data_IF_004406039814
#
_entry.id   IF_004406039814
#
_cell.length_a   1.000
_cell.length_b   1.000
_cell.length_c   1.000
_cell.angle_alpha   90.00
_cell.angle_beta   90.00
_cell.angle_gamma   90.00
#
_symmetry.space_group_name_H-M   'P 1'
#
loop_
_entity.id
_entity.type
_entity.pdbx_description
1 polymer ?
#
# COMPACT_ATOMS: atom_id res chain seq x y z
N UNK A 1 23.18 -33.25 -8.11
CA UNK A 1 22.08 -32.45 -8.11
C UNK A 1 21.03 -33.12 -6.69
N UNK A 2 20.50 -32.20 -6.25
CA UNK A 2 19.37 -33.44 -5.34
C UNK A 2 17.84 -33.08 -6.05
N UNK A 3 16.84 -33.92 -5.84
CA UNK A 3 15.39 -33.61 -6.37
C UNK A 3 15.20 -33.79 -5.07
N UNK A 4 13.97 -32.77 -4.68
CA UNK A 4 13.15 -32.95 -3.27
C UNK A 4 11.50 -32.86 -3.19
N UNK A 5 10.77 -33.90 -2.79
CA UNK A 5 9.38 -33.59 -3.34
C UNK A 5 8.49 -32.96 -2.44
N UNK A 6 9.25 -32.10 -1.36
CA UNK A 6 8.69 -31.19 -0.49
C UNK A 6 9.89 -31.00 0.79
N UNK A 7 9.94 -29.54 0.48
CA UNK A 7 10.65 -28.81 1.48
C UNK A 7 9.98 -27.62 2.49
N UNK A 8 10.01 -27.32 3.52
CA UNK A 8 9.53 -26.26 4.58
C UNK A 8 10.85 -25.23 5.18
N UNK A 9 11.02 -24.16 4.57
CA UNK A 9 11.61 -23.11 4.73
C UNK A 9 11.25 -22.24 5.43
N UNK A 10 11.70 -21.78 7.37
CA UNK A 10 10.72 -20.98 7.95
C UNK A 10 9.07 -21.63 7.58
N UNK A 11 8.22 -20.47 6.96
CA UNK A 11 7.36 -20.94 6.96
C UNK A 11 6.46 -21.49 5.46
N UNK A 12 7.76 -21.13 4.63
CA UNK A 12 7.51 -21.27 2.93
C UNK A 12 7.30 -22.95 2.39
N UNK A 13 5.99 -23.20 1.80
CA UNK A 13 5.94 -24.39 1.34
C UNK A 13 7.17 -24.08 0.23
N UNK A 14 7.83 -25.25 -0.23
CA UNK A 14 8.18 -25.54 -1.63
C UNK A 14 7.84 -27.02 -1.29
N UNK A 15 7.30 -27.41 -2.82
CA UNK A 15 6.99 -28.22 -3.16
C UNK A 15 7.92 -29.18 -4.10
N UNK A 16 7.90 -29.86 -5.41
CA UNK A 16 8.91 -30.52 -6.10
C UNK A 16 10.13 -29.75 -6.49
N UNK A 17 11.08 -30.26 -6.18
CA UNK A 17 12.51 -28.96 -6.52
C UNK A 17 13.54 -29.99 -6.96
N UNK A 18 13.71 -29.59 -7.99
CA UNK A 18 15.33 -29.89 -8.51
C UNK A 18 16.33 -28.66 -7.94
N UNK A 19 17.33 -28.91 -7.44
CA UNK A 19 18.41 -28.02 -6.65
C UNK A 19 20.02 -28.76 -6.72
N UNK A 20 20.68 -27.95 -7.07
CA UNK A 20 22.18 -27.83 -6.71
C UNK A 20 22.90 -27.21 -5.55
N UNK A 21 23.52 -27.53 -4.48
CA UNK A 21 24.37 -26.85 -3.80
C UNK A 21 25.27 -27.57 -3.56
N UNK A 22 26.11 -26.71 -3.53
CA UNK A 22 27.54 -26.05 -3.21
C UNK A 22 28.28 -25.40 -1.92
N UNK A 23 28.59 -26.38 -1.22
CA UNK A 23 29.28 -25.51 0.46
C UNK A 23 31.04 -25.42 -0.21
N UNK A 24 31.61 -24.49 0.14
CA UNK A 24 32.88 -24.12 0.10
C UNK A 24 33.43 -23.24 0.72
N UNK A 25 34.57 -23.62 1.76
CA UNK A 25 34.88 -22.44 2.67
C UNK A 25 34.02 -21.32 2.91
N UNK A 26 32.78 -22.16 3.74
CA UNK A 26 32.16 -21.00 4.41
C UNK A 26 30.90 -20.39 3.67
N UNK A 27 31.23 -20.81 2.38
CA UNK A 27 29.54 -20.08 1.06
C UNK A 27 28.82 -21.20 0.91
N UNK A 28 27.84 -21.04 0.30
CA UNK A 28 26.76 -22.29 0.27
C UNK A 28 26.34 -21.63 -1.31
N UNK A 29 26.29 -22.46 -2.11
CA UNK A 29 26.04 -21.64 -3.29
C UNK A 29 24.81 -22.67 -3.44
N UNK A 30 23.60 -22.41 -3.71
CA UNK A 30 22.20 -23.39 -3.95
C UNK A 30 21.87 -22.53 -5.56
N UNK A 31 21.76 -23.74 -6.50
CA UNK A 31 21.32 -23.29 -7.87
C UNK A 31 19.90 -23.75 -7.92
N UNK A 32 18.14 -23.45 -7.98
CA UNK A 32 17.84 -23.89 -8.07
C UNK A 32 16.94 -23.88 -9.37
N UNK A 33 16.89 -25.12 -10.27
CA UNK A 33 16.57 -24.98 -11.74
C UNK A 33 14.75 -25.42 -11.44
N UNK A 34 14.31 -25.88 -10.60
CA UNK A 34 13.42 -25.95 -10.81
C UNK A 34 12.34 -25.88 -8.79
N UNK A 35 11.63 -24.87 -8.56
CA UNK A 35 11.08 -24.35 -7.92
C UNK A 35 9.41 -24.79 -8.27
N UNK A 36 8.47 -25.74 -7.11
CA UNK A 36 7.22 -25.93 -7.14
C UNK A 36 6.75 -25.10 -6.09
N UNK A 37 5.65 -24.10 -5.71
CA UNK A 37 5.60 -23.77 -4.65
C UNK A 37 4.20 -22.58 -4.63
N UNK A 38 3.38 -23.39 -3.55
CA UNK A 38 2.39 -22.26 -3.63
C UNK A 38 1.29 -22.33 -4.99
N UNK A 39 1.06 -23.26 -6.20
CA UNK A 39 0.31 -23.39 -7.24
C UNK A 39 1.33 -22.90 -8.37
N UNK A 40 2.04 -22.45 -8.14
CA UNK A 40 3.22 -21.75 -9.18
C UNK A 40 4.41 -22.77 -9.36
N UNK A 41 5.29 -22.59 -10.10
CA UNK A 41 6.44 -22.70 -10.21
C UNK A 41 7.66 -21.42 -10.72
N UNK A 42 8.69 -21.91 -10.26
CA UNK A 42 9.89 -20.63 -10.53
C UNK A 42 11.11 -21.31 -10.51
N UNK A 43 12.42 -20.47 -10.60
CA UNK A 43 13.66 -20.74 -10.14
C UNK A 43 14.67 -19.90 -9.69
N UNK A 44 15.85 -20.43 -9.23
CA UNK A 44 16.27 -18.60 -8.24
C UNK A 44 17.53 -19.50 -8.23
N UNK A 45 18.26 -18.49 -7.67
CA UNK A 45 20.20 -18.50 -6.80
C UNK A 45 20.00 -18.16 -5.65
N UNK A 46 21.01 -18.91 -5.18
CA UNK A 46 21.18 -18.14 -3.90
C UNK A 46 22.48 -18.66 -3.38
N UNK A 47 23.48 -17.66 -2.64
CA UNK A 47 24.36 -17.28 -1.94
C UNK A 47 24.43 -16.89 -0.71
N UNK A 48 25.05 -17.57 0.00
CA UNK A 48 25.35 -17.51 1.58
C UNK A 48 26.54 -17.29 1.73
N UNK A 49 27.65 -16.53 2.48
CA UNK A 49 28.70 -15.85 2.80
C UNK A 49 28.86 -16.23 3.93
N UNK A 50 28.86 -16.89 4.86
CA UNK A 50 29.33 -16.97 6.19
C UNK A 50 31.02 -16.69 6.32
N UNK A 51 31.63 -16.94 5.31
CA UNK A 51 33.46 -16.87 5.28
C UNK A 51 33.96 -15.43 6.28
N UNK A 52 33.08 -14.87 6.82
CA UNK A 52 34.02 -13.23 6.92
C UNK A 52 32.73 -13.40 8.27
N UNK A 53 34.23 -13.18 9.52
CA UNK A 53 33.72 -13.01 10.80
C UNK A 53 32.21 -12.64 11.36
N UNK A 54 31.68 -13.85 11.70
CA UNK A 54 30.47 -13.52 12.61
C UNK A 54 29.22 -12.61 12.06
N UNK A 55 29.66 -12.19 10.22
CA UNK A 55 28.31 -11.75 9.59
C UNK A 55 27.89 -12.57 8.53
N UNK A 56 26.73 -12.72 7.67
CA UNK A 56 26.54 -13.44 6.74
C UNK A 56 25.84 -12.76 5.53
N UNK A 57 26.65 -12.96 4.45
CA UNK A 57 26.42 -12.03 3.43
C UNK A 57 25.31 -12.81 2.37
N UNK A 58 24.57 -12.29 1.47
CA UNK A 58 22.83 -13.03 1.13
C UNK A 58 23.50 -12.65 -0.40
N UNK A 59 23.10 -13.01 -1.67
CA UNK A 59 23.06 -12.93 -2.58
C UNK A 59 22.06 -13.60 -3.08
N UNK A 60 20.71 -13.00 -3.63
CA UNK A 60 19.86 -14.00 -4.44
C UNK A 60 18.86 -13.36 -5.49
N UNK A 61 18.75 -14.49 -6.42
CA UNK A 61 17.56 -14.02 -7.58
C UNK A 61 16.75 -15.01 -7.69
N UNK A 62 15.32 -14.60 -7.72
CA UNK A 62 14.57 -15.43 -8.25
C UNK A 62 13.26 -14.88 -9.14
N UNK A 63 13.05 -15.57 -9.90
CA UNK A 63 12.10 -15.60 -11.12
C UNK A 63 11.11 -16.69 -10.71
N UNK A 64 10.04 -16.37 -10.26
CA UNK A 64 8.31 -16.85 -9.64
C UNK A 64 7.26 -16.50 -10.65
N UNK A 65 6.66 -17.32 -10.93
CA UNK A 65 5.39 -17.22 -11.90
C UNK A 65 3.96 -17.82 -11.29
N UNK A 66 3.11 -17.32 -11.50
CA UNK A 66 1.88 -18.52 -10.87
C UNK A 66 1.66 -18.76 -9.82
N UNK A 67 1.99 -17.91 -8.63
CA UNK A 67 1.69 -18.58 -7.60
C UNK A 67 0.53 -17.66 -6.66
N UNK A 68 0.15 -18.39 -6.10
CA UNK A 68 -1.13 -18.17 -5.08
C UNK A 68 -0.34 -17.05 -4.03
N UNK A 69 -0.93 -15.75 -4.33
CA UNK A 69 -0.67 -14.76 -3.82
C UNK A 69 -0.62 -14.30 -2.18
N UNK A 70 -1.91 -14.72 -1.91
CA UNK A 70 -2.10 -14.80 -0.42
C UNK A 70 -1.25 -15.53 0.77
N UNK A 71 -1.56 -17.20 -0.13
CA UNK A 71 -0.80 -17.75 0.98
C UNK A 71 0.97 -17.81 1.08
N UNK A 72 1.08 -17.12 -0.38
CA UNK A 72 2.51 -17.43 -0.20
C UNK A 72 3.17 -16.28 0.06
N UNK A 73 2.68 -14.69 0.18
CA UNK A 73 3.07 -13.61 0.73
C UNK A 73 2.87 -13.48 2.15
N UNK A 74 1.68 -13.99 3.07
CA UNK A 74 1.48 -14.78 4.21
C UNK A 74 2.61 -15.58 5.29
N UNK A 75 2.72 -16.66 4.26
CA UNK A 75 4.39 -17.48 4.69
C UNK A 75 5.43 -16.37 4.59
N UNK A 76 5.81 -16.10 3.39
CA UNK A 76 6.76 -15.32 3.66
C UNK A 76 7.34 -13.94 4.03
N UNK A 77 5.99 -13.31 4.16
CA UNK A 77 6.04 -11.98 4.76
C UNK A 77 5.04 -11.61 6.21
N UNK A 78 4.18 -12.49 5.95
CA UNK A 78 3.03 -11.97 6.74
C UNK A 78 2.01 -11.02 6.34
N UNK A 79 1.88 -10.88 4.83
CA UNK A 79 0.99 -10.16 4.54
C UNK A 79 -0.22 -11.17 4.06
N UNK A 80 -1.38 -10.87 4.43
CA UNK A 80 -2.29 -11.63 3.74
C UNK A 80 -3.48 -10.87 2.89
N UNK A 81 -2.76 -9.40 3.01
CA UNK A 81 -4.16 -8.73 2.29
C UNK A 81 -4.38 -8.74 0.72
N UNK A 82 -3.42 -9.52 -0.32
CA UNK A 82 -3.49 -9.80 -1.36
C UNK A 82 -4.03 -10.73 -1.97
N UNK A 83 -5.20 -10.80 -2.83
CA UNK A 83 -5.51 -12.03 -3.18
C UNK A 83 -4.80 -12.32 -4.65
N UNK A 84 -5.02 -13.18 -5.58
CA UNK A 84 -4.74 -13.72 -6.44
C UNK A 84 -3.78 -14.72 -7.56
N UNK A 85 -3.10 -14.47 -8.54
CA UNK A 85 -2.11 -14.90 -9.58
C UNK A 85 -0.96 -14.16 -8.87
N UNK A 86 -0.15 -14.37 -8.11
CA UNK A 86 1.52 -13.53 -8.57
C UNK A 86 2.92 -14.00 -9.20
N UNK A 87 3.58 -13.25 -9.81
CA UNK A 87 4.26 -13.42 -10.69
C UNK A 87 5.60 -12.33 -10.01
N UNK A 88 6.87 -12.67 -9.83
CA UNK A 88 7.74 -12.10 -8.74
C UNK A 88 9.55 -12.34 -9.71
N UNK A 89 9.86 -11.35 -10.24
CA UNK A 89 11.18 -11.29 -10.59
C UNK A 89 12.29 -9.87 -9.24
N UNK A 90 13.14 -10.75 -8.39
CA UNK A 90 13.58 -10.12 -7.66
C UNK A 90 15.29 -10.41 -7.68
N UNK A 91 16.05 -9.54 -7.48
CA UNK A 91 17.28 -9.72 -7.13
C UNK A 91 17.79 -8.60 -6.19
N UNK A 92 18.45 -9.32 -5.23
CA UNK A 92 18.76 -9.07 -3.64
C UNK A 92 20.53 -9.20 -3.16
N UNK A 93 20.78 -8.43 -2.72
CA UNK A 93 21.98 -9.00 -1.92
C UNK A 93 22.48 -7.82 -0.52
N UNK A 94 22.64 -8.62 0.59
CA UNK A 94 22.59 -7.67 1.57
C UNK A 94 23.40 -8.40 2.80
N UNK A 95 24.30 -7.97 3.81
CA UNK A 95 25.11 -8.53 4.96
C UNK A 95 24.85 -8.26 6.30
N UNK A 96 24.61 -8.82 7.36
CA UNK A 96 24.13 -8.99 8.42
C UNK A 96 25.48 -9.36 9.36
N UNK A 97 24.91 -9.65 10.76
CA UNK A 97 25.34 -10.22 11.91
C UNK A 97 24.07 -10.73 12.41
N UNK A 98 23.18 -10.65 11.78
CA UNK A 98 21.04 -10.77 12.37
C UNK A 98 20.52 -10.76 11.27
N UNK A 99 19.17 -11.12 11.00
CA UNK A 99 18.11 -11.45 10.06
C UNK A 99 17.95 -10.01 10.25
N UNK A 100 17.66 -9.02 11.22
CA UNK A 100 17.45 -7.24 11.18
C UNK A 100 18.38 -6.80 10.83
N UNK A 101 19.69 -7.34 11.10
CA UNK A 101 21.04 -6.58 10.41
C UNK A 101 20.79 -6.79 8.59
N UNK A 102 20.67 -7.75 8.27
CA UNK A 102 20.59 -8.48 7.11
C UNK A 102 19.99 -7.64 6.53
N UNK A 103 18.17 -7.56 7.05
CA UNK A 103 17.32 -7.08 5.82
C UNK A 103 17.59 -5.44 5.59
N UNK A 104 18.29 -4.72 6.77
CA UNK A 104 18.85 -3.43 6.80
C UNK A 104 19.43 -3.09 6.03
N UNK A 105 20.38 -4.26 5.91
CA UNK A 105 21.52 -3.64 4.06
C UNK A 105 20.70 -4.42 3.49
N UNK A 106 19.86 -4.89 2.88
CA UNK A 106 19.26 -5.01 1.21
C UNK A 106 19.51 -4.14 0.26
N UNK A 107 19.92 -4.45 -0.88
CA UNK A 107 19.85 -3.20 -1.70
C UNK A 107 19.39 -4.26 -2.51
N UNK A 108 18.52 -4.33 -3.68
CA UNK A 108 18.34 -4.90 -4.85
C UNK A 108 17.25 -4.36 -5.94
N UNK A 109 16.55 -4.58 -6.89
CA UNK A 109 15.56 -4.36 -7.50
C UNK A 109 14.65 -5.62 -8.46
N UNK A 110 13.62 -5.28 -8.17
CA UNK A 110 12.78 -6.29 -9.09
C UNK A 110 11.44 -5.60 -9.44
N UNK A 111 10.73 -7.24 -9.62
CA UNK A 111 9.28 -6.62 -10.46
C UNK A 111 8.46 -7.28 -9.95
N UNK A 112 6.99 -6.82 -9.56
CA UNK A 112 5.87 -7.94 -9.29
C UNK A 112 4.75 -7.88 -10.42
N UNK A 113 3.95 -8.60 -10.66
CA UNK A 113 2.71 -8.72 -10.94
C UNK A 113 1.53 -9.46 -10.59
N UNK A 114 0.48 -9.20 -9.86
CA UNK A 114 -0.83 -10.06 -9.50
C UNK A 114 -1.62 -9.69 -10.76
N UNK A 115 -2.45 -11.03 -10.91
CA UNK A 115 -3.39 -11.10 -11.84
C UNK A 115 -4.97 -11.52 -11.60
N UNK A 116 -5.87 -11.36 -11.68
CA UNK A 116 -7.21 -11.56 -11.30
C UNK A 116 -7.16 -11.75 -9.90
N UNK A 117 -7.32 -11.03 -8.94
CA UNK A 117 -7.17 -10.72 -7.28
C UNK A 117 -7.68 -9.77 -6.78
N UNK A 118 -7.59 -9.42 -5.69
CA UNK A 118 -8.15 -8.70 -4.88
C UNK A 118 -6.94 -7.74 -3.59
N UNK A 119 -7.69 -6.59 -3.34
CA UNK A 119 -6.70 -5.92 -1.92
C UNK A 119 -7.88 -6.26 -1.06
N UNK A 120 -7.40 -6.38 0.64
CA UNK A 120 -8.49 -6.37 1.24
C UNK A 120 -8.30 -5.60 2.35
N UNK A 121 -9.52 -4.62 3.09
CA UNK A 121 -9.16 -4.07 3.67
C UNK A 121 -9.28 -2.64 3.34
N UNK A 122 -9.77 -2.47 1.97
CA UNK A 122 -10.10 -1.31 1.36
C UNK A 122 -11.20 -1.13 -0.09
N UNK A 123 -12.64 -0.51 -0.13
CA UNK A 123 -12.87 -0.43 -1.18
C UNK A 123 -12.31 0.76 -1.63
N UNK A 124 -11.87 0.64 -2.75
CA UNK A 124 -11.11 2.34 -3.29
C UNK A 124 -12.36 2.26 -4.03
N UNK A 125 -13.46 1.38 -5.07
CA UNK A 125 -14.44 1.56 -6.01
C UNK A 125 -15.35 2.42 -4.95
N UNK A 126 -15.34 2.13 -3.99
CA UNK A 126 -16.76 2.74 -2.86
C UNK A 126 -16.20 4.36 -2.64
N UNK A 127 -14.92 4.59 -2.09
CA UNK A 127 -14.27 5.64 -1.39
C UNK A 127 -14.15 6.84 -2.74
N UNK A 128 -14.10 6.36 -4.42
CA UNK A 128 -14.22 7.16 -5.37
C UNK A 128 -15.77 7.97 -5.80
N UNK A 129 -16.91 7.04 -5.45
CA UNK A 129 -18.17 7.35 -5.47
C UNK A 129 -18.71 8.22 -4.54
N UNK A 130 -18.28 7.87 -2.93
CA UNK A 130 -19.11 8.18 -2.34
C UNK A 130 -17.69 8.99 -1.43
N UNK A 131 -16.91 9.92 -1.79
CA UNK A 131 -15.80 10.64 -1.68
C UNK A 131 -16.26 11.25 0.19
N UNK A 132 -17.31 11.73 0.85
CA UNK A 132 -17.66 11.96 1.90
C UNK A 132 -17.93 11.00 2.65
N UNK A 133 -18.59 9.96 2.32
CA UNK A 133 -18.83 8.71 3.62
C UNK A 133 -18.08 7.87 3.63
N UNK A 134 -16.77 7.86 3.01
CA UNK A 134 -15.90 6.71 2.60
C UNK A 134 -14.85 6.82 3.90
N UNK A 135 -14.25 7.67 4.44
CA UNK A 135 -13.33 8.10 5.51
C UNK A 135 -14.24 8.35 7.09
N UNK A 136 -15.80 7.99 6.67
CA UNK A 136 -16.20 8.26 8.46
C UNK A 136 -16.58 6.63 8.88
N UNK A 137 -16.17 5.49 8.22
CA UNK A 137 -16.40 4.34 9.24
C UNK A 137 -17.63 3.76 8.76
N UNK A 138 -18.33 4.27 7.87
CA UNK A 138 -20.07 4.08 7.52
C UNK A 138 -20.06 2.91 6.53
N UNK A 139 -19.24 2.34 6.13
CA UNK A 139 -19.34 0.85 5.49
C UNK A 139 -19.76 0.07 5.63
N UNK A 140 -21.16 -0.65 5.59
CA UNK A 140 -21.05 -2.03 5.93
C UNK A 140 -21.03 -3.17 4.91
N UNK A 141 -19.98 -3.10 3.95
CA UNK A 141 -20.10 -4.29 2.86
C UNK A 141 -18.25 -4.66 3.23
N UNK A 142 -18.26 -6.24 2.66
CA UNK A 142 -16.68 -6.43 2.95
C UNK A 142 -15.52 -5.43 2.27
N UNK A 143 -14.69 -4.88 3.07
CA UNK A 143 -13.93 -3.86 2.40
C UNK A 143 -12.78 -4.43 1.68
N UNK A 144 -12.99 -4.25 -0.20
CA UNK A 144 -12.34 -5.10 -0.75
C UNK A 144 -12.35 -4.44 -2.18
N UNK A 145 -10.79 -4.42 -2.62
CA UNK A 145 -10.52 -3.67 -4.32
C UNK A 145 -10.31 -5.23 -4.88
N UNK A 146 -11.39 -5.40 -5.84
CA UNK A 146 -10.85 -6.36 -7.53
C UNK A 146 -10.13 -5.69 -8.09
N UNK A 147 -9.18 -6.45 -8.63
CA UNK A 147 -8.24 -6.10 -9.77
C UNK A 147 -8.36 -7.17 -10.89
N UNK A 148 -8.25 -6.96 -12.24
CA UNK A 148 -7.48 -7.89 -13.28
C UNK A 148 -5.79 -7.81 -13.08
N UNK A 149 -5.33 -6.56 -12.95
CA UNK A 149 -4.10 -6.51 -12.84
C UNK A 149 -4.07 -5.70 -11.68
N UNK A 150 -2.57 -5.81 -11.05
CA UNK A 150 -1.73 -5.04 -10.38
C UNK A 150 -0.21 -5.54 -10.30
N UNK A 151 0.38 -4.40 -10.87
CA UNK A 151 2.05 -4.64 -10.78
C UNK A 151 3.00 -3.38 -10.73
N UNK A 152 4.28 -3.30 -10.56
CA UNK A 152 5.42 -2.13 -10.58
C UNK A 152 6.47 -2.89 -10.66
N UNK A 153 7.31 -1.83 -10.24
CA UNK A 153 8.96 -2.24 -10.30
C UNK A 153 9.71 -1.58 -8.80
N UNK A 154 10.33 -2.28 -8.64
CA UNK A 154 10.84 -1.62 -7.18
C UNK A 154 12.06 -1.51 -7.47
N UNK A 155 13.15 -0.59 -6.40
CA UNK A 155 14.51 -0.59 -6.35
C UNK A 155 14.54 -0.92 -4.54
N UNK A 156 15.49 -1.46 -4.22
CA UNK A 156 15.83 -1.70 -2.89
C UNK A 156 17.09 -1.24 -1.95
N UNK A 157 17.18 -0.33 -1.15
CA UNK A 157 18.58 0.51 -1.03
C UNK A 157 18.49 0.80 0.39
N UNK A 158 19.48 -0.11 0.99
CA UNK A 158 19.75 -0.03 2.70
C UNK A 158 18.50 -0.95 3.09
N UNK A 159 17.43 -1.41 2.75
CA UNK A 159 16.06 -2.19 3.44
C UNK A 159 15.38 -0.99 3.11
N UNK A 160 15.27 -0.06 2.11
CA UNK A 160 14.30 0.64 2.08
C UNK A 160 13.96 0.05 0.67
N UNK A 161 12.52 -0.32 0.34
CA UNK A 161 11.98 -0.84 -1.03
C UNK A 161 11.05 0.93 -1.24
N UNK A 162 11.41 1.13 -2.76
CA UNK A 162 10.81 2.43 -3.19
C UNK A 162 10.39 1.40 -4.88
N UNK A 163 8.94 2.24 -4.83
CA UNK A 163 8.12 2.14 -6.31
C UNK A 163 7.43 3.52 -6.94
N UNK A 164 7.62 3.36 -7.59
CA UNK A 164 6.98 4.62 -8.50
C UNK A 164 6.51 4.45 -9.79
N UNK A 165 6.06 3.63 -10.24
CA UNK A 165 5.57 3.06 -11.24
C UNK A 165 4.14 1.73 -10.89
N UNK A 166 3.71 1.60 -9.66
CA UNK A 166 2.52 1.30 -9.04
C UNK A 166 1.34 1.36 -10.41
N UNK A 167 0.89 0.41 -10.54
CA UNK A 167 -0.47 0.27 -11.50
C UNK A 167 -1.17 -0.72 -11.11
N UNK A 168 -2.33 -0.19 -10.77
CA UNK A 168 -3.89 -1.21 -10.70
C UNK A 168 -4.63 -0.96 -11.97
N UNK A 169 -5.34 -2.09 -12.91
CA UNK A 169 -6.80 -2.32 -13.32
C UNK A 169 -7.59 -2.75 -12.88
N UNK A 170 -8.85 -2.43 -13.09
CA UNK A 170 -9.83 -2.84 -12.62
C UNK A 170 -10.79 -2.41 -13.51
N UNK A 171 -12.26 -3.42 -13.48
CA UNK A 171 -13.12 -2.72 -14.62
C UNK A 171 -13.82 -1.35 -14.25
N UNK A 172 -13.58 -0.53 -12.94
CA UNK A 172 -14.44 0.17 -12.59
C UNK A 172 -13.01 1.31 -12.28
N UNK A 173 -11.99 1.22 -12.41
CA UNK A 173 -10.88 1.87 -11.84
C UNK A 173 -9.45 1.64 -12.36
N UNK A 174 -8.83 2.58 -12.70
CA UNK A 174 -7.32 3.01 -12.54
C UNK A 174 -6.39 3.36 -11.70
N UNK A 175 -5.73 2.65 -11.12
CA UNK A 175 -5.31 3.37 -9.71
C UNK A 175 -3.57 3.19 -10.30
N UNK A 176 -2.89 4.31 -10.37
CA UNK A 176 -1.54 4.80 -10.27
C UNK A 176 -0.75 4.77 -8.75
N UNK A 177 0.27 4.90 -8.46
CA UNK A 177 1.06 5.11 -7.00
C UNK A 177 2.11 5.31 -6.88
N UNK A 178 2.92 5.40 -5.92
CA UNK A 178 4.42 5.68 -5.73
C UNK A 178 4.41 5.67 -4.24
N UNK A 179 5.62 4.85 -3.70
CA UNK A 179 6.13 4.97 -2.29
C UNK A 179 7.21 4.27 -1.67
N UNK A 180 7.09 3.85 -0.72
CA UNK A 180 8.43 3.23 -0.09
C UNK A 180 8.05 2.34 1.17
N UNK A 181 8.54 1.25 1.27
CA UNK A 181 8.13 0.33 2.15
C UNK A 181 9.70 -0.15 2.96
N UNK A 182 9.31 0.42 4.24
CA UNK A 182 10.53 -0.07 5.41
C UNK A 182 10.56 -0.98 5.58
N UNK A 183 11.43 -1.97 5.34
CA UNK A 183 11.36 -4.03 5.27
C UNK A 183 12.04 -3.74 6.43
N UNK A 184 12.56 -3.58 7.42
CA UNK A 184 13.00 -4.00 9.14
C UNK A 184 12.20 -3.69 9.66
N UNK A 185 11.41 -1.87 9.80
CA UNK A 185 10.16 -2.14 10.78
C UNK A 185 8.59 -2.64 10.00
N UNK A 186 8.90 -3.02 8.76
CA UNK A 186 7.67 -3.26 7.86
C UNK A 186 6.41 -2.42 8.16
N UNK A 187 7.36 -1.16 7.37
CA UNK A 187 5.92 0.26 7.65
C UNK A 187 6.06 0.68 6.29
N UNK A 188 4.76 0.56 6.09
CA UNK A 188 4.24 1.42 4.87
C UNK A 188 3.84 2.66 4.21
N UNK A 189 4.70 3.78 3.46
CA UNK A 189 4.53 5.27 3.06
C UNK A 189 4.08 4.90 1.60
N UNK A 190 2.92 5.24 1.19
CA UNK A 190 2.26 5.05 0.08
C UNK A 190 1.62 5.89 -0.59
N UNK A 191 1.57 6.95 -1.71
CA UNK A 191 -0.04 7.65 -1.99
C UNK A 191 -0.41 6.89 -3.60
N UNK A 192 -1.15 6.55 -3.31
CA UNK A 192 -2.25 6.59 -4.69
C UNK A 192 -2.97 6.91 -5.16
N UNK A 193 -3.62 6.91 -6.25
CA UNK A 193 -4.23 7.79 -6.82
C UNK A 193 -5.52 7.13 -8.00
N UNK A 194 -6.09 6.70 -7.08
CA UNK A 194 -7.83 6.16 -8.13
C UNK A 194 -8.48 6.43 -8.96
N UNK A 195 -8.61 6.34 -10.46
CA UNK A 195 -9.43 6.99 -11.00
C UNK A 195 -10.45 6.56 -11.00
N UNK A 196 -11.55 6.90 -11.24
CA UNK A 196 -12.85 6.26 -12.12
C UNK A 196 -12.66 6.10 -13.31
N UNK A 197 -12.90 4.74 -14.18
CA UNK A 197 -13.29 4.10 -15.67
C UNK A 197 -14.30 5.44 -16.04
N UNK A 198 -14.25 6.35 -17.11
CA UNK A 198 -15.73 7.14 -17.29
C UNK A 198 -16.47 5.85 -18.28
N UNK A 199 -17.66 5.97 -18.12
CA UNK A 199 -18.72 5.22 -18.98
C UNK A 199 -19.01 3.48 -18.33
N UNK A 200 -19.91 3.55 -17.32
CA UNK A 200 -20.69 2.44 -17.47
C UNK A 200 -21.87 3.61 -17.95
N UNK A 201 -21.63 3.62 -19.63
CA UNK A 201 -22.79 4.14 -20.42
C UNK A 201 -24.12 2.73 -20.53
N UNK A 202 -25.12 2.66 -19.43
CA UNK A 202 -26.59 1.86 -19.76
C UNK A 202 -26.49 1.14 -18.42
N UNK A 203 -26.22 1.73 -17.41
CA UNK A 203 -27.00 1.67 -15.82
C UNK A 203 -27.40 2.61 -15.58
N UNK A 204 -28.10 3.57 -16.16
CA UNK A 204 -29.02 4.48 -15.09
C UNK A 204 -29.10 5.13 -14.18
N UNK A 205 -27.54 5.76 -14.40
CA UNK A 205 -26.67 6.73 -13.41
C UNK A 205 -26.68 7.99 -13.70
N UNK A 206 -27.15 8.59 -13.02
CA UNK A 206 -27.59 10.31 -13.28
C UNK A 206 -26.33 10.88 -13.38
N UNK A 207 -24.93 11.10 -13.05
CA UNK A 207 -23.18 11.08 -12.87
C UNK A 207 -22.32 10.81 -13.83
N UNK A 208 -22.06 11.82 -14.47
CA UNK A 208 -20.59 11.34 -15.18
C UNK A 208 -19.76 11.71 -14.07
N UNK A 209 -19.47 10.43 -13.20
CA UNK A 209 -18.37 10.73 -12.76
C UNK A 209 -16.57 10.40 -12.80
N UNK A 210 -16.70 10.19 -14.50
CA UNK A 210 -15.58 10.35 -15.19
C UNK A 210 -14.30 11.17 -14.66
N UNK A 211 -13.45 10.47 -14.78
CA UNK A 211 -12.19 11.36 -14.28
C UNK A 211 -12.02 11.80 -12.70
N UNK A 212 -12.83 11.81 -11.86
CA UNK A 212 -12.75 12.07 -10.18
C UNK A 212 -11.42 11.51 -9.84
N UNK A 213 -10.02 12.09 -9.22
CA UNK A 213 -9.53 11.42 -8.75
C UNK A 213 -9.77 11.62 -7.48
N UNK A 214 -9.44 10.85 -6.30
CA UNK A 214 -9.41 11.11 -4.72
C UNK A 214 -7.75 10.35 -4.65
N UNK A 215 -7.06 11.27 -4.13
CA UNK A 215 -5.50 10.98 -3.84
C UNK A 215 -5.54 10.02 -2.14
N UNK A 216 -5.23 9.15 -1.82
CA UNK A 216 -5.20 8.21 -0.83
C UNK A 216 -3.87 8.46 -0.77
N UNK A 217 -3.61 7.99 1.00
CA UNK A 217 -2.29 8.04 1.77
C UNK A 217 -2.61 6.35 2.74
N UNK A 218 -1.73 6.29 1.90
CA UNK A 218 -1.65 4.90 2.81
C UNK A 218 -0.24 4.14 3.43
N UNK A 219 -0.55 4.22 4.76
CA UNK A 219 0.66 3.98 6.01
C UNK A 219 0.71 3.42 6.83
N UNK A 220 1.39 3.04 7.92
CA UNK A 220 1.50 2.01 8.68
C UNK A 220 2.50 0.57 8.61
N UNK A 221 2.17 -0.12 10.13
CA UNK A 221 2.55 -1.26 9.61
C UNK A 221 1.86 -2.42 8.58
N UNK A 222 2.26 -3.02 7.51
CA UNK A 222 2.01 -3.55 6.98
C UNK A 222 0.77 -4.59 7.19
N UNK A 223 0.51 -5.12 8.66
CA UNK A 223 -0.50 -5.83 9.04
C UNK A 223 -1.67 -4.97 9.47
N UNK A 224 -1.20 -3.45 9.53
CA UNK A 224 -2.37 -2.53 10.22
C UNK A 224 -2.24 -1.48 9.40
N UNK A 225 -2.80 -1.72 7.91
CA UNK A 225 -2.59 -0.04 7.46
C UNK A 225 -3.59 0.90 7.49
N UNK A 226 -3.31 1.89 7.58
CA UNK A 226 -4.31 2.93 7.52
C UNK A 226 -4.53 3.37 5.99
N UNK A 227 -5.50 4.42 6.02
CA UNK A 227 -6.16 4.75 4.54
C UNK A 227 -6.63 6.37 4.60
N UNK A 228 -6.22 7.08 4.19
CA UNK A 228 -6.61 8.51 4.42
C UNK A 228 -6.20 9.30 3.34
N UNK A 229 -7.65 10.17 2.82
CA UNK A 229 -7.57 11.12 1.71
C UNK A 229 -6.34 12.42 2.10
N UNK A 230 -5.77 12.02 1.07
CA UNK A 230 -4.61 13.55 0.60
C UNK A 230 -5.85 14.31 0.91
N UNK A 231 -5.84 15.58 1.26
CA UNK A 231 -6.47 17.17 1.39
C UNK A 231 -5.78 17.89 0.73
N UNK A 232 -4.26 17.78 0.92
CA UNK A 232 -3.28 18.37 0.06
C UNK A 232 -3.73 18.62 -0.96
N UNK A 233 -3.57 17.65 -1.50
CA UNK A 233 -3.42 17.30 -3.02
C UNK A 233 -4.45 17.62 -3.94
N UNK A 234 -5.69 17.30 -3.08
CA UNK A 234 -7.26 17.57 -3.33
C UNK A 234 -7.38 19.13 -3.37
N UNK A 235 -6.58 20.19 -2.62
CA UNK A 235 -7.30 21.29 -2.40
C UNK A 235 -5.91 22.02 -3.69
N UNK A 236 -5.13 21.41 -4.19
CA UNK A 236 -4.53 22.26 -5.18
C UNK A 236 -4.56 21.33 -6.51
N UNK A 237 -5.82 20.55 -6.68
CA UNK A 237 -6.17 19.90 -8.22
C UNK A 237 -7.61 20.64 -7.86
N UNK A 238 -8.20 20.22 -9.18
CA UNK A 238 -9.43 20.62 -9.30
C UNK A 238 -10.63 19.95 -8.59
N UNK A 239 -9.92 19.12 -8.09
CA UNK A 239 -10.94 17.92 -7.45
C UNK A 239 -12.18 18.79 -6.02
N UNK A 240 -11.83 20.04 -5.98
CA UNK A 240 -12.42 21.01 -5.01
C UNK A 240 -13.54 20.96 -5.52
N UNK A 241 -13.94 21.50 -6.88
CA UNK A 241 -15.76 21.61 -6.78
C UNK A 241 -16.29 20.16 -6.83
N UNK A 242 -15.77 18.87 -7.14
CA UNK A 242 -16.94 17.84 -7.21
C UNK A 242 -17.13 17.78 -5.51
N UNK A 243 -16.05 17.41 -5.24
CA UNK A 243 -16.50 17.55 -3.15
C UNK A 243 -17.93 18.44 -3.05
N UNK A 244 -17.58 19.39 -3.05
CA UNK A 244 -18.68 20.74 -2.63
C UNK A 244 -19.60 20.39 -3.62
N UNK A 245 -19.81 19.43 -4.82
CA UNK A 245 -20.97 19.20 -4.77
C UNK A 245 -21.42 18.07 -4.21
N UNK A 246 -20.66 16.85 -4.07
CA UNK A 246 -21.05 15.91 -3.53
C UNK A 246 -21.40 15.80 -1.90
N UNK A 247 -20.67 16.43 -1.21
CA UNK A 247 -20.66 17.01 0.24
C UNK A 247 -21.92 18.00 0.42
N UNK A 248 -22.58 18.32 -0.26
CA UNK A 248 -23.82 19.00 -0.25
C UNK A 248 -23.48 20.24 0.91
N UNK A 249 -22.35 21.12 0.99
CA UNK A 249 -22.71 21.89 1.84
C UNK A 249 -22.01 21.89 3.36
N UNK A 250 -21.81 20.79 3.63
CA UNK A 250 -21.25 20.56 5.25
C UNK A 250 -20.13 19.72 5.48
N UNK A 251 -19.08 21.09 4.92
CA UNK A 251 -17.69 21.06 5.74
C UNK A 251 -18.18 22.36 7.11
N UNK A 252 -17.32 21.29 7.93
CA UNK A 252 -17.23 21.93 9.25
C UNK A 252 -16.25 22.96 8.97
N UNK A 253 -16.80 24.21 9.18
CA UNK A 253 -15.99 25.96 8.51
C UNK A 253 -14.76 26.05 9.92
N UNK A 254 -14.13 25.10 9.97
CA UNK A 254 -12.94 25.53 10.79
C UNK A 254 -11.70 25.13 10.30
N UNK A 255 -11.02 24.66 8.52
CA UNK A 255 -10.35 24.20 8.30
C UNK A 255 -9.51 25.22 7.32
N UNK A 256 -10.35 26.50 6.83
CA UNK A 256 -10.00 27.70 5.92
C UNK A 256 -9.45 28.63 6.26
N UNK A 257 -9.49 28.86 7.86
CA UNK A 257 -9.21 30.04 8.67
C UNK A 257 -7.76 30.57 9.00
N UNK A 258 -7.09 30.84 7.39
CA UNK A 258 -5.73 31.86 7.22
C UNK A 258 -6.21 33.13 6.87
N UNK A 259 -5.79 33.93 7.66
CA UNK A 259 -5.22 35.11 7.71
C UNK A 259 -5.51 35.78 6.50
N UNK A 260 -6.40 36.91 6.50
CA UNK A 260 -6.15 38.29 5.65
C UNK A 260 -6.50 39.15 5.97
N UNK A 261 -5.63 40.50 7.01
CA UNK A 261 -5.98 41.53 7.50
C UNK A 261 -6.54 42.59 6.18
N UNK A 262 -7.31 43.08 6.34
CA UNK A 262 -7.71 44.83 5.50
C UNK A 262 -8.55 45.15 6.22
N UNK A 263 -7.80 46.52 6.56
CA UNK A 263 -7.92 47.85 7.11
C UNK A 263 -9.59 48.64 6.48
N UNK A 264 -9.98 48.88 7.24
CA UNK A 264 -10.84 50.58 6.60
C UNK A 264 -11.94 50.87 7.72
N UNK A 265 -11.96 51.69 8.54
CA UNK A 265 -12.75 52.80 8.97
C UNK A 265 -14.13 53.16 8.89
N UNK A 266 -14.44 53.42 10.37
CA UNK A 266 -14.91 54.68 10.92
C UNK A 266 -17.19 54.49 10.73
N UNK A 267 -17.14 54.70 11.28
CA UNK A 267 -18.12 55.67 11.80
C UNK A 267 -19.68 55.07 12.80
N UNK A 268 -19.39 55.29 13.85
CA UNK A 268 -20.52 56.33 14.65
C UNK A 268 -21.93 55.32 15.39
N UNK A 269 -21.66 55.96 16.68
CA UNK A 269 -22.64 56.37 17.81
C UNK A 269 -23.49 54.91 18.32
N UNK A 270 -22.83 55.08 19.86
CA UNK A 270 -23.64 55.92 20.99
C UNK A 270 -25.12 55.08 21.54
N UNK A 271 -24.63 54.34 22.93
CA UNK A 271 -24.91 54.96 23.80
C UNK A 271 -26.14 53.31 24.13
N UNK A 272 -25.47 52.86 25.55
CA UNK A 272 -27.31 52.62 26.76
C UNK A 272 -26.63 51.45 27.29
N UNK A 273 -25.99 51.65 28.77
CA UNK A 273 -26.11 50.21 29.15
C UNK A 273 -27.04 49.73 29.97
N UNK A 274 -26.76 48.29 30.07
CA UNK A 274 -27.21 47.48 31.19
C UNK A 274 -28.68 47.28 32.10
N UNK A 275 -28.92 46.61 32.58
CA UNK A 275 -28.59 46.41 34.08
C UNK A 275 -28.56 44.38 34.12
N UNK A 276 -27.37 44.04 35.05
CA UNK A 276 -27.28 42.86 35.46
C UNK A 276 -28.51 42.43 36.79
N UNK A 277 -29.36 40.79 36.41
CA UNK A 277 -29.54 40.35 37.25
C UNK A 277 -29.05 39.44 37.93
N UNK A 278 -28.69 38.71 38.99
CA UNK A 278 -27.90 37.89 39.87
C UNK A 278 -28.95 37.14 40.83
N UNK A 279 -28.88 36.13 40.53
CA UNK A 279 -29.64 35.35 41.46
C UNK A 279 -30.35 33.95 41.07
N UNK A 280 -29.80 32.63 40.56
CA UNK A 280 -30.82 32.32 42.08
C UNK A 280 -29.59 30.58 42.03
N UNK A 281 -29.07 30.92 43.12
CA UNK A 281 -28.41 29.40 43.80
C UNK A 281 -29.14 28.41 44.11
N UNK A 282 -28.56 26.99 44.33
CA UNK A 282 -29.58 26.16 44.97
C UNK A 282 -31.17 25.59 44.95
N UNK A 283 -30.69 24.36 44.66
CA UNK A 283 -31.91 22.94 44.95
C UNK A 283 -31.96 21.73 44.32
N UNK A 284 -31.28 21.13 44.90
CA UNK A 284 -31.14 19.56 44.92
C UNK A 284 -30.98 18.71 43.85
#
# INVERSE_FOLDING_TARGET
ALSVGSLTVKQIKVGKSALRLILDNGRLTADLSQLDLYKGAGKGKFVLDGSQNGSVGLDAAFNLKGLAAEPFLKDAAGFDRLEGTGNFDVQVTGRGKSERALVSSLNGKGALSFLDGAIKGINLAEMVRNVGSAFTGGGGSAQKTDFAELGGTFTITNGILSNKDLALKSPLLRVEGAGTVELPPRTVHYRIEPKAVASLQGQGGKSDVGGISVPVIVEGPWENLSFRPDLEAMVKGKATEAIQGAVGGKLPGGLLGGSSGSSGSSDGQKSGPLPLNPGSLFGR
#
